data_IF_137229777872
#
_entry.id   IF_137229777872
#
_cell.length_a   1.000
_cell.length_b   1.000
_cell.length_c   1.000
_cell.angle_alpha   90.00
_cell.angle_beta   90.00
_cell.angle_gamma   90.00
#
_symmetry.space_group_name_H-M   'P 1'
#
loop_
_entity.id
_entity.type
_entity.pdbx_description
1 polymer ?
#
# COMPACT_ATOMS: atom_id res chain seq x y z
N UNK A 1 -12.02 -20.54 1.00
CA UNK A 1 -12.36 -19.92 2.02
C UNK A 1 -13.07 -20.80 3.42
N UNK A 2 -13.15 -21.78 3.15
CA UNK A 2 -14.02 -22.59 4.44
C UNK A 2 -12.91 -22.03 5.71
N UNK A 3 -11.77 -21.82 5.64
CA UNK A 3 -11.40 -22.13 7.27
C UNK A 3 -11.25 -20.27 7.80
N UNK A 4 -11.79 -19.57 7.26
CA UNK A 4 -11.92 -17.92 7.28
C UNK A 4 -13.36 -17.43 8.11
N UNK A 5 -13.57 -16.80 9.06
CA UNK A 5 -14.61 -16.55 9.57
C UNK A 5 -14.20 -15.06 10.28
N UNK A 6 -15.17 -13.99 9.16
CA UNK A 6 -15.40 -12.40 9.83
C UNK A 6 -16.22 -12.21 11.29
N UNK A 7 -15.75 -11.46 12.11
CA UNK A 7 -16.48 -11.08 13.23
C UNK A 7 -16.55 -9.76 13.24
N UNK A 8 -17.61 -8.94 13.23
CA UNK A 8 -17.54 -7.69 13.23
C UNK A 8 -17.58 -6.93 15.20
N UNK A 9 -17.43 -6.09 15.66
CA UNK A 9 -16.50 -5.93 16.78
C UNK A 9 -17.54 -4.36 16.93
N UNK A 10 -18.13 -5.09 17.35
CA UNK A 10 -18.64 -2.73 18.28
C UNK A 10 -17.51 -1.85 19.00
N UNK A 11 -16.44 -3.15 19.80
CA UNK A 11 -15.50 -1.98 20.28
C UNK A 11 -14.71 -1.09 19.15
N UNK A 12 -14.37 -2.14 18.04
CA UNK A 12 -13.98 -1.58 16.68
C UNK A 12 -14.47 0.19 16.12
N UNK A 13 -15.93 -0.64 15.84
CA UNK A 13 -16.63 0.34 15.14
C UNK A 13 -17.02 1.56 16.08
N UNK A 14 -16.71 1.19 17.76
CA UNK A 14 -16.71 2.71 18.41
C UNK A 14 -15.79 3.56 18.62
N UNK A 15 -14.43 3.12 17.55
CA UNK A 15 -13.10 4.04 17.69
C UNK A 15 -12.76 4.48 16.21
N UNK A 16 -13.54 4.20 15.39
CA UNK A 16 -14.10 4.77 13.76
C UNK A 16 -14.67 6.19 14.06
N UNK A 17 -14.24 6.98 13.12
CA UNK A 17 -13.49 7.00 11.93
C UNK A 17 -11.86 7.13 12.65
N UNK A 18 -11.88 7.36 14.64
CA UNK A 18 -10.45 7.96 14.52
C UNK A 18 -9.25 6.70 14.29
N UNK A 19 -9.75 5.71 14.44
CA UNK A 19 -8.66 4.35 14.26
C UNK A 19 -9.41 3.39 13.63
N UNK A 20 -8.52 2.46 12.23
CA UNK A 20 -9.84 1.84 11.98
C UNK A 20 -9.08 0.00 12.34
N UNK A 21 -9.20 -0.12 13.38
CA UNK A 21 -8.77 -1.31 14.24
C UNK A 21 -8.79 -2.62 13.44
N UNK A 22 -8.05 -3.91 12.96
CA UNK A 22 -8.41 -5.10 12.64
C UNK A 22 -7.27 -5.79 14.02
N UNK A 23 -8.14 -7.24 14.02
CA UNK A 23 -7.69 -8.56 14.66
C UNK A 23 -7.71 -9.79 13.71
N UNK A 24 -6.25 -10.01 13.37
CA UNK A 24 -6.10 -11.39 12.58
C UNK A 24 -5.66 -12.79 13.82
N UNK A 25 -6.52 -13.37 14.22
CA UNK A 25 -6.33 -14.61 14.91
C UNK A 25 -5.99 -15.58 14.00
N UNK A 26 -4.85 -16.69 13.48
CA UNK A 26 -4.42 -17.67 13.49
C UNK A 26 -4.22 -19.38 13.85
N UNK A 27 -5.27 -20.07 13.98
CA UNK A 27 -5.00 -21.20 15.17
C UNK A 27 -4.52 -22.56 13.87
N UNK A 28 -3.23 -22.71 13.95
CA UNK A 28 -2.37 -23.86 13.08
C UNK A 28 -3.33 -25.38 13.74
N UNK A 29 -2.65 -26.75 13.13
CA UNK A 29 -3.55 -28.00 13.47
C UNK A 29 -2.99 -28.54 14.64
N UNK A 30 -1.84 -28.21 14.82
CA UNK A 30 -1.08 -28.75 16.63
C UNK A 30 -1.75 -27.87 17.48
N UNK A 31 -2.66 -27.03 17.45
CA UNK A 31 -3.61 -26.10 18.31
C UNK A 31 -2.62 -24.54 18.70
N UNK A 32 -1.84 -24.28 18.44
CA UNK A 32 -0.77 -22.86 18.80
C UNK A 32 -2.03 -21.51 17.98
N UNK A 33 -1.84 -20.87 18.75
CA UNK A 33 -2.45 -19.39 18.07
C UNK A 33 -1.77 -18.67 18.02
N UNK A 34 -2.01 -17.92 16.79
CA UNK A 34 -0.99 -16.51 16.33
C UNK A 34 -2.12 -15.55 16.37
N UNK A 35 -1.59 -13.96 16.77
CA UNK A 35 -2.44 -12.81 16.84
C UNK A 35 -2.15 -11.70 16.47
N UNK A 36 -2.44 -11.22 16.03
CA UNK A 36 -2.22 -9.75 15.64
C UNK A 36 -2.81 -8.66 15.16
N UNK A 37 -3.16 -7.32 15.81
CA UNK A 37 -3.64 -6.55 15.80
C UNK A 37 -3.08 -5.14 15.41
N UNK A 38 -3.60 -4.24 14.43
CA UNK A 38 -3.51 -3.42 14.26
C UNK A 38 -4.26 -2.05 14.23
N UNK A 39 -3.89 -1.10 14.43
CA UNK A 39 -4.98 0.11 14.66
C UNK A 39 -5.38 1.23 13.41
N UNK A 40 -4.05 1.31 12.42
CA UNK A 40 -4.24 2.05 11.72
C UNK A 40 -3.79 0.91 10.50
N UNK A 41 -4.12 1.24 9.68
CA UNK A 41 -3.52 0.57 7.84
C UNK A 41 -2.50 1.28 7.70
N UNK A 42 -1.40 -0.16 7.00
CA UNK A 42 -0.43 0.56 6.57
C UNK A 42 -0.76 1.94 5.69
N UNK A 43 -0.30 2.97 5.88
CA UNK A 43 -0.61 3.91 4.72
C UNK A 43 -1.08 5.29 5.36
N UNK A 44 -1.78 5.08 6.40
CA UNK A 44 -2.36 6.15 7.49
C UNK A 44 -1.42 6.96 7.50
N UNK A 45 -1.38 8.58 7.95
CA UNK A 45 -0.32 9.05 8.31
C UNK A 45 0.44 8.77 9.54
N UNK A 46 -0.14 7.64 10.09
CA UNK A 46 0.87 7.28 11.80
C UNK A 46 1.07 5.77 11.71
N UNK A 47 1.02 5.08 10.65
CA UNK A 47 1.73 4.08 9.91
C UNK A 47 2.07 4.01 8.30
N UNK A 48 3.08 4.96 7.97
CA UNK A 48 3.40 5.11 6.52
C UNK A 48 4.16 4.12 5.85
N UNK A 49 3.23 4.28 4.51
CA UNK A 49 4.55 3.29 3.42
C UNK A 49 5.80 3.77 3.75
N UNK A 50 6.84 2.65 3.49
CA UNK A 50 8.12 2.84 3.39
C UNK A 50 8.46 3.43 1.67
N UNK A 51 9.46 3.41 1.53
CA UNK A 51 9.93 4.00 0.13
C UNK A 51 9.97 2.52 -0.42
N UNK A 52 10.26 1.40 -0.04
CA UNK A 52 10.25 -0.04 -0.63
C UNK A 52 8.71 -0.05 -0.65
N UNK A 53 7.82 0.02 0.38
CA UNK A 53 6.39 -0.22 0.00
C UNK A 53 5.66 0.49 -1.55
N UNK A 54 6.27 1.79 -1.44
CA UNK A 54 5.66 3.09 -2.65
C UNK A 54 6.25 2.22 -4.03
N UNK A 55 7.50 1.65 -4.13
CA UNK A 55 8.13 1.41 -4.79
C UNK A 55 7.51 -0.15 -5.76
N UNK A 56 7.00 -0.75 -4.89
CA UNK A 56 6.62 -2.16 -5.03
C UNK A 56 5.56 -2.01 -5.49
N UNK A 57 4.62 -1.04 -4.93
CA UNK A 57 3.25 -0.37 -5.55
C UNK A 57 2.94 0.17 -6.59
N UNK A 58 3.93 1.22 -6.60
CA UNK A 58 4.29 1.87 -7.88
C UNK A 58 4.48 0.82 -9.40
N UNK A 59 5.47 0.26 -9.41
CA UNK A 59 6.08 -1.00 -10.15
C UNK A 59 4.82 -2.41 -10.64
N UNK A 60 4.13 -2.58 -9.09
CA UNK A 60 2.72 -3.10 -9.25
C UNK A 60 1.71 -2.80 -10.51
N UNK A 61 1.65 -1.33 -10.60
CA UNK A 61 0.17 -0.58 -10.80
C UNK A 61 0.55 -0.66 -11.68
N UNK A 62 2.00 -0.49 -12.52
CA UNK A 62 2.43 0.28 -14.06
C UNK A 62 3.25 -1.44 -14.55
N UNK A 63 3.67 -2.38 -14.23
CA UNK A 63 3.88 -3.28 -14.72
C UNK A 63 2.67 -4.01 -16.12
N UNK A 64 1.59 -3.84 -16.25
CA UNK A 64 0.99 -3.49 -17.43
C UNK A 64 1.14 -2.68 -18.66
N UNK A 65 1.86 -1.76 -18.39
CA UNK A 65 1.61 -0.50 -19.01
C UNK A 65 3.39 0.10 -19.67
N UNK A 66 3.90 -0.13 -18.82
CA UNK A 66 5.33 0.51 -18.88
C UNK A 66 6.65 -0.56 -18.74
N UNK A 67 7.65 -0.79 -18.98
CA UNK A 67 9.01 -1.71 -19.17
C UNK A 67 9.12 -1.34 -17.98
N UNK A 68 10.25 -2.22 -17.57
CA UNK A 68 11.31 -1.15 -16.25
C UNK A 68 11.90 0.04 -16.50
N UNK A 69 12.33 0.15 -17.91
CA UNK A 69 13.16 1.35 -17.87
C UNK A 69 12.15 2.45 -17.97
N UNK A 70 10.48 2.67 -18.55
CA UNK A 70 9.89 3.33 -18.54
C UNK A 70 9.32 3.55 -17.06
N UNK A 71 9.22 2.62 -15.83
CA UNK A 71 8.71 3.26 -14.78
C UNK A 71 10.01 3.74 -13.93
N UNK A 72 11.08 3.11 -14.19
CA UNK A 72 12.63 4.21 -13.59
C UNK A 72 12.38 5.05 -13.99
N UNK A 73 12.28 5.61 -15.33
CA UNK A 73 12.15 6.83 -15.97
C UNK A 73 11.50 8.01 -15.36
N UNK A 74 10.11 6.93 -15.30
CA UNK A 74 8.76 8.14 -14.86
C UNK A 74 9.28 8.44 -13.32
N UNK A 75 9.56 7.41 -12.41
CA UNK A 75 10.10 6.99 -10.51
C UNK A 75 10.79 8.31 -10.27
N UNK A 76 11.89 8.58 -11.05
CA UNK A 76 13.28 9.23 -11.09
C UNK A 76 12.84 11.14 -11.11
N UNK A 77 11.80 10.88 -12.32
CA UNK A 77 10.79 12.21 -13.19
C UNK A 77 9.68 12.84 -11.46
N UNK A 78 9.54 11.48 -10.55
CA UNK A 78 8.57 12.37 -9.80
C UNK A 78 9.22 12.66 -8.42
N UNK A 79 10.05 12.07 -8.17
CA UNK A 79 11.41 12.17 -7.19
C UNK A 79 12.31 13.35 -7.59
N UNK A 80 12.52 14.04 -8.82
CA UNK A 80 13.40 15.28 -8.93
C UNK A 80 11.78 15.97 -9.84
N UNK A 81 10.98 16.72 -9.03
CA UNK A 81 9.84 16.96 -10.04
C UNK A 81 10.07 18.57 -9.56
N UNK A 82 10.56 19.24 -8.66
CA UNK A 82 10.80 20.64 -8.05
C UNK A 82 11.94 20.46 -8.75
N UNK A 83 12.97 19.98 -9.37
CA UNK A 83 13.90 19.97 -10.88
C UNK A 83 13.29 20.49 -12.38
N UNK A 84 12.38 19.74 -12.74
CA UNK A 84 11.83 19.92 -13.97
C UNK A 84 11.42 20.89 -14.26
N UNK A 85 11.59 21.64 -15.69
CA UNK A 85 11.41 22.73 -16.10
C UNK A 85 10.14 23.43 -16.35
N UNK A 86 9.26 22.25 -16.47
CA UNK A 86 7.61 22.43 -15.75
C UNK A 86 7.19 21.21 -16.39
N UNK A 87 5.67 21.37 -16.23
CA UNK A 87 4.76 20.01 -15.91
C UNK A 87 4.88 19.10 -17.11
N UNK A 88 4.76 19.95 -18.66
CA UNK A 88 5.14 19.08 -19.65
C UNK A 88 5.83 18.36 -20.03
N UNK A 89 6.87 18.20 -19.57
CA UNK A 89 8.09 17.19 -19.34
C UNK A 89 7.61 16.20 -18.63
N UNK A 90 7.05 16.42 -17.19
CA UNK A 90 6.84 15.17 -16.95
C UNK A 90 5.06 14.53 -17.59
N UNK A 91 4.39 15.39 -18.16
CA UNK A 91 3.16 14.90 -19.11
C UNK A 91 3.97 14.21 -20.17
N UNK A 92 5.08 14.69 -20.79
CA UNK A 92 5.82 13.65 -22.65
C UNK A 92 6.18 12.33 -21.57
N UNK A 93 6.44 12.11 -20.06
CA UNK A 93 6.94 11.09 -20.09
C UNK A 93 5.99 10.04 -19.68
N UNK A 94 4.40 10.11 -19.54
CA UNK A 94 3.67 9.71 -19.17
C UNK A 94 2.74 8.63 -20.46
N UNK A 95 3.87 8.08 -20.93
CA UNK A 95 3.07 7.28 -22.38
C UNK A 95 3.83 5.66 -22.30
N UNK A 96 2.68 5.16 -22.29
CA UNK A 96 2.66 3.30 -21.97
C UNK A 96 3.84 2.72 -23.21
N UNK A 97 4.85 1.61 -22.62
CA UNK A 97 5.95 1.75 -23.47
C UNK A 97 6.14 -0.29 -23.07
#
# INVERSE_FOLDING_TARGET
IHKIKGEASEEFEKLFPARQPSRVTIRTTDGQEHSVYLEYPKGDPREPMTEGDLDDKFAALTAPHLTDEGRSRIKDAIFTCETLPGIHHFMGLMVED
#
